data_IF_386427213512
#
_entry.id   IF_386427213512
#
_cell.length_a   1.000
_cell.length_b   1.000
_cell.length_c   1.000
_cell.angle_alpha   90.00
_cell.angle_beta   90.00
_cell.angle_gamma   90.00
#
_symmetry.space_group_name_H-M   'P 1'
#
loop_
_entity.id
_entity.type
_entity.pdbx_description
1 polymer ?
#
# COMPACT_ATOMS: atom_id res chain seq x y z
N UNK A 1 -9.04 -6.97 -9.79
CA UNK A 1 -9.14 -5.37 -9.73
C UNK A 1 -8.63 -4.78 -10.86
N UNK A 2 -7.45 -5.01 -10.96
CA UNK A 2 -6.57 -4.04 -12.04
C UNK A 2 -6.69 -4.35 -13.20
N UNK A 3 -7.01 -5.59 -13.54
CA UNK A 3 -7.28 -6.67 -14.56
C UNK A 3 -9.04 -5.95 -15.08
N UNK A 4 -9.80 -6.05 -13.88
CA UNK A 4 -10.76 -5.82 -14.39
C UNK A 4 -11.80 -3.44 -14.90
N UNK A 5 -10.36 -3.65 -14.11
CA UNK A 5 -10.72 -1.69 -14.39
C UNK A 5 -9.89 -1.67 -15.73
N UNK A 6 -9.46 -2.01 -16.16
CA UNK A 6 -8.30 -1.91 -17.37
C UNK A 6 -9.08 -2.56 -18.93
N UNK A 7 -9.49 -3.48 -18.31
CA UNK A 7 -9.78 -4.12 -19.36
C UNK A 7 -10.95 -3.75 -20.44
N UNK A 8 -10.71 -3.65 -21.86
CA UNK A 8 -11.57 -3.00 -22.98
C UNK A 8 -11.34 -1.49 -22.74
N UNK A 9 -10.08 -0.82 -22.19
CA UNK A 9 -9.60 0.68 -21.88
C UNK A 9 -8.51 0.53 -23.03
N UNK A 10 -8.41 1.72 -23.54
CA UNK A 10 -7.04 2.41 -24.42
C UNK A 10 -5.58 1.88 -23.78
N UNK A 11 -5.84 1.83 -22.07
CA UNK A 11 -4.33 1.57 -21.03
C UNK A 11 -4.24 0.46 -21.09
N UNK A 12 -5.13 -0.77 -21.15
CA UNK A 12 -4.72 -2.22 -20.79
C UNK A 12 -3.58 -2.82 -21.27
N UNK A 13 -2.62 -2.57 -22.59
CA UNK A 13 -1.70 -2.55 -22.71
C UNK A 13 -0.37 -2.01 -21.90
N UNK A 14 -0.53 -0.67 -21.70
CA UNK A 14 0.45 -0.54 -20.58
C UNK A 14 0.45 -0.58 -19.79
N UNK A 15 -0.83 -0.73 -18.73
CA UNK A 15 -1.39 -0.89 -17.26
C UNK A 15 -0.38 -2.63 -16.83
N UNK A 16 -0.65 -3.45 -17.98
CA UNK A 16 0.02 -4.96 -17.72
C UNK A 16 1.40 -5.12 -17.88
N UNK A 17 1.79 -4.09 -19.06
CA UNK A 17 3.62 -3.94 -19.06
C UNK A 17 4.09 -3.73 -17.93
N UNK A 18 3.04 -2.24 -17.23
CA UNK A 18 3.84 -1.89 -15.96
C UNK A 18 3.54 -2.56 -14.57
N UNK A 19 2.21 -3.36 -14.60
CA UNK A 19 2.87 -4.34 -13.85
C UNK A 19 3.38 -5.38 -13.37
N UNK A 20 3.32 -6.16 -14.64
CA UNK A 20 4.79 -7.04 -15.54
C UNK A 20 6.12 -6.67 -14.33
N UNK A 21 6.50 -5.22 -14.58
CA UNK A 21 7.87 -4.72 -14.35
C UNK A 21 7.99 -4.44 -13.03
N UNK A 22 6.66 -3.95 -12.24
CA UNK A 22 6.94 -3.87 -11.13
C UNK A 22 6.86 -4.59 -10.02
N UNK A 23 6.13 -5.76 -10.61
CA UNK A 23 6.47 -7.28 -9.85
C UNK A 23 7.56 -7.89 -9.79
N UNK A 24 8.25 -7.36 -10.76
CA UNK A 24 9.80 -8.22 -10.71
C UNK A 24 10.60 -7.53 -9.39
N UNK A 25 10.62 -5.82 -8.76
CA UNK A 25 10.64 -5.60 -8.16
C UNK A 25 10.48 -5.65 -6.55
N UNK A 26 11.18 -5.90 -5.65
CA UNK A 26 11.36 -5.75 -4.70
C UNK A 26 10.10 -5.09 -3.46
N UNK A 27 9.52 -5.60 -2.76
CA UNK A 27 8.42 -4.56 -1.89
C UNK A 27 9.49 -3.31 -1.88
N UNK A 28 10.19 -4.06 -0.75
CA UNK A 28 11.19 -3.00 0.43
C UNK A 28 11.39 -2.44 -0.81
N UNK A 29 11.76 -2.22 -1.92
CA UNK A 29 12.72 -1.17 -2.89
C UNK A 29 11.46 -0.41 -4.05
N UNK A 30 10.58 -0.62 -4.09
CA UNK A 30 9.62 -0.30 -4.19
C UNK A 30 8.85 1.20 -3.23
N UNK A 31 8.77 0.62 -1.91
CA UNK A 31 8.77 1.56 -1.38
C UNK A 31 9.79 2.29 -0.62
N UNK A 32 10.97 2.55 -0.79
CA UNK A 32 11.80 3.36 -0.39
C UNK A 32 12.00 4.53 -1.04
N UNK A 33 11.87 5.96 0.21
CA UNK A 33 11.87 7.20 -0.53
C UNK A 33 12.57 7.62 -1.74
N UNK A 34 13.43 6.92 -1.57
CA UNK A 34 14.64 7.49 -2.98
C UNK A 34 14.00 6.79 -4.20
N UNK A 35 12.87 6.05 -4.29
CA UNK A 35 12.50 5.57 -6.01
C UNK A 35 11.66 6.24 -6.28
N UNK A 36 11.92 6.29 -7.51
CA UNK A 36 10.94 7.03 -8.11
C UNK A 36 9.24 6.62 -8.22
N UNK A 37 8.57 7.50 -7.74
CA UNK A 37 6.71 7.27 -7.75
C UNK A 37 6.26 7.43 -9.33
N UNK A 38 5.90 5.94 -9.65
CA UNK A 38 5.78 5.83 -10.93
C UNK A 38 4.52 5.14 -11.27
N UNK A 39 3.52 5.29 -12.00
CA UNK A 39 2.61 4.74 -12.44
C UNK A 39 1.88 5.03 -13.70
N UNK A 40 0.32 4.49 -14.01
CA UNK A 40 -0.34 4.53 -15.35
C UNK A 40 -1.47 4.87 -15.11
N UNK A 41 -2.29 5.65 -15.75
CA UNK A 41 -3.91 5.97 -15.48
C UNK A 41 -4.60 4.37 -16.02
N UNK A 42 -5.54 3.88 -15.57
CA UNK A 42 -6.16 2.80 -15.92
C UNK A 42 -7.65 3.36 -16.74
N UNK A 43 -7.72 4.32 -17.13
CA UNK A 43 -8.53 4.93 -17.74
C UNK A 43 -9.67 5.19 -17.39
N UNK A 44 -10.16 4.63 -15.96
CA UNK A 44 -11.46 4.78 -14.54
C UNK A 44 -10.97 5.60 -14.19
N UNK A 45 -12.46 5.89 -13.96
CA UNK A 45 -12.33 6.90 -12.71
C UNK A 45 -13.55 6.21 -10.95
N UNK A 46 -13.09 6.50 -10.12
CA UNK A 46 -13.78 6.66 -8.83
C UNK A 46 -14.62 7.81 -8.59
N UNK A 47 -15.93 7.85 -7.95
CA UNK A 47 -16.66 9.20 -7.35
C UNK A 47 -16.00 9.21 -5.96
N UNK A 48 -15.49 10.11 -5.43
CA UNK A 48 -15.42 10.42 -4.33
C UNK A 48 -16.70 10.43 -3.12
N UNK A 49 -16.29 9.71 -2.12
CA UNK A 49 -18.02 9.41 -1.21
C UNK A 49 -18.64 10.68 -0.74
N UNK A 50 -17.85 11.68 -0.51
CA UNK A 50 -18.24 12.44 0.02
C UNK A 50 -18.20 13.86 -0.47
N UNK A 51 -17.71 14.35 -1.82
CA UNK A 51 -17.60 15.38 -2.35
C UNK A 51 -18.33 15.36 -3.79
N UNK A 52 -18.68 13.93 -4.45
CA UNK A 52 -19.29 13.19 -5.05
C UNK A 52 -18.31 13.32 -6.87
N UNK A 53 -17.11 13.96 -6.63
CA UNK A 53 -16.47 14.15 -7.42
C UNK A 53 -15.40 13.11 -8.03
N UNK A 54 -15.25 13.00 -9.56
CA UNK A 54 -14.62 12.36 -10.14
C UNK A 54 -13.17 11.87 -9.68
N UNK A 55 -12.58 11.27 -9.13
CA UNK A 55 -11.22 10.93 -8.73
C UNK A 55 -10.80 9.96 -10.22
N UNK A 56 -9.61 10.22 -10.65
CA UNK A 56 -8.42 9.23 -11.77
C UNK A 56 -8.25 7.73 -10.91
N UNK A 57 -8.55 6.63 -11.44
CA UNK A 57 -7.84 5.46 -10.86
C UNK A 57 -6.80 5.42 -11.43
N UNK A 58 -4.99 5.65 -10.87
CA UNK A 58 -3.98 5.36 -11.45
C UNK A 58 -3.64 4.05 -10.72
N UNK A 59 -2.52 2.84 -11.58
CA UNK A 59 -1.69 1.79 -10.51
C UNK A 59 -0.62 2.37 -10.62
N UNK A 60 0.36 2.23 -9.78
CA UNK A 60 1.17 2.87 -9.17
C UNK A 60 2.33 2.20 -8.50
N UNK A 61 3.28 1.92 -8.10
CA UNK A 61 4.30 1.11 -7.90
C UNK A 61 4.68 1.32 -6.05
N UNK A 62 4.43 2.64 -5.53
CA UNK A 62 4.39 2.42 -4.25
C UNK A 62 3.35 2.56 -3.56
N UNK A 63 1.95 1.99 -4.03
CA UNK A 63 1.01 1.36 -3.41
C UNK A 63 0.98 -0.07 -2.99
N UNK A 64 0.89 -0.10 -1.56
CA UNK A 64 1.05 -1.19 -1.32
C UNK A 64 -0.14 -2.12 -1.05
N UNK A 65 -0.05 -3.28 -1.81
CA UNK A 65 -1.14 -4.14 -1.47
C UNK A 65 -1.59 -4.80 -0.42
N UNK A 66 -0.65 -5.11 0.35
CA UNK A 66 -1.28 -5.22 2.21
C UNK A 66 -1.75 -3.68 2.66
N UNK A 67 -1.87 -2.86 2.21
CA UNK A 67 -2.81 -1.61 2.74
C UNK A 67 -3.78 -1.54 2.38
N UNK A 68 -4.95 -2.06 3.45
CA UNK A 68 -6.31 -1.57 3.26
C UNK A 68 -7.13 -2.44 2.52
N UNK A 69 -7.34 -2.63 1.37
CA UNK A 69 -7.92 -2.95 0.68
C UNK A 69 -6.93 -3.38 -0.90
N UNK A 70 -5.55 -2.39 -1.09
CA UNK A 70 -4.75 -2.54 -1.87
C UNK A 70 -5.15 -1.23 -2.35
N UNK A 71 -6.31 -0.86 -2.60
CA UNK A 71 -6.97 0.32 -3.42
C UNK A 71 -6.74 1.79 -2.29
N UNK A 72 -6.32 2.61 -2.41
CA UNK A 72 -5.79 3.83 -1.57
C UNK A 72 -6.33 5.34 -2.53
N UNK A 73 -6.82 6.10 -1.30
CA UNK A 73 -7.59 7.29 -2.13
C UNK A 73 -6.06 8.14 -1.44
N UNK A 74 -5.58 8.86 -2.98
CA UNK A 74 -4.61 9.40 -2.47
C UNK A 74 -4.71 11.13 -1.78
N UNK A 75 -3.84 11.53 -1.23
CA UNK A 75 -4.26 13.12 -0.87
C UNK A 75 -3.27 13.79 -1.47
N UNK A 76 -2.86 14.49 -2.65
CA UNK A 76 -1.43 14.74 -2.82
C UNK A 76 -1.20 16.06 -2.20
N UNK A 77 -2.06 17.02 -1.67
CA UNK A 77 -2.00 18.32 -0.90
C UNK A 77 -1.36 17.58 0.77
N UNK A 78 -1.53 16.71 1.10
CA UNK A 78 -1.60 16.27 2.45
C UNK A 78 -0.73 14.91 2.79
N UNK A 79 -0.02 14.32 1.67
CA UNK A 79 1.47 13.29 1.47
C UNK A 79 2.22 13.62 0.89
N UNK A 80 3.24 13.64 1.06
CA UNK A 80 4.39 13.93 -0.03
C UNK A 80 4.93 13.06 -1.19
N UNK A 81 4.56 11.67 -0.99
CA UNK A 81 4.85 10.65 -1.93
C UNK A 81 3.36 10.79 -3.05
N UNK A 82 2.47 11.08 -2.43
CA UNK A 82 1.04 11.69 -3.33
C UNK A 82 1.28 12.86 -4.00
N UNK A 83 2.09 14.07 -3.51
CA UNK A 83 2.32 15.23 -3.77
C UNK A 83 3.35 15.33 -5.33
N UNK A 84 4.37 14.15 -4.99
CA UNK A 84 5.32 13.62 -5.93
C UNK A 84 5.31 13.69 -6.91
N UNK A 85 3.99 12.58 -6.62
CA UNK A 85 3.38 11.65 -7.96
C UNK A 85 2.51 12.58 -8.97
N UNK A 86 1.50 13.41 -7.90
CA UNK A 86 0.77 14.34 -8.59
C UNK A 86 1.77 15.63 -9.42
N UNK A 87 2.97 16.28 -9.11
CA UNK A 87 3.19 17.24 -9.52
C UNK A 87 4.09 16.11 -11.00
N UNK A 88 4.36 15.12 -10.67
CA UNK A 88 5.17 14.22 -12.42
C UNK A 88 4.07 14.22 -13.25
N UNK A 89 2.83 13.41 -13.05
CA UNK A 89 1.67 13.28 -14.28
C UNK A 89 0.74 14.70 -13.97
N UNK A 90 1.10 15.62 -13.44
CA UNK A 90 0.00 17.22 -13.98
C UNK A 90 -1.11 16.86 -13.14
N UNK A 91 -1.32 16.25 -12.16
CA UNK A 91 -2.86 15.91 -11.47
C UNK A 91 -3.37 17.38 -11.34
N UNK A 92 -4.67 17.42 -11.00
CA UNK A 92 -4.58 18.55 -9.80
C UNK A 92 -4.29 18.59 -8.42
N UNK A 93 -3.95 19.67 -7.91
CA UNK A 93 -3.42 19.63 -6.34
C UNK A 93 -5.22 20.06 -5.71
N UNK A 94 -5.12 19.88 -4.93
CA UNK A 94 -6.59 19.81 -4.32
C UNK A 94 -6.07 20.33 -2.23
N UNK A 95 -6.19 21.70 -1.83
CA UNK A 95 -6.03 22.11 -0.44
C UNK A 95 -7.36 21.59 0.32
N UNK A 96 -7.14 20.54 1.01
CA UNK A 96 -8.56 20.39 1.90
C UNK A 96 -8.18 19.77 3.42
N UNK A 97 -6.66 20.19 3.65
CA UNK A 97 -6.39 20.74 4.89
C UNK A 97 -5.40 22.18 5.13
N UNK A 98 -6.14 23.28 5.31
CA UNK A 98 -4.79 24.26 5.89
C UNK A 98 -4.99 24.40 7.40
N UNK A 99 -3.50 25.38 7.58
CA UNK A 99 -3.25 26.16 8.68
C UNK A 99 -4.52 26.47 9.08
N UNK A 100 -4.53 26.58 10.89
CA UNK A 100 -5.29 27.86 11.26
C UNK A 100 -5.42 29.31 11.06
N UNK A 101 -4.13 29.66 10.48
CA UNK A 101 -3.88 31.01 10.85
C UNK A 101 -3.57 31.78 9.06
N UNK A 102 -3.60 30.49 8.43
CA UNK A 102 -3.36 31.48 7.18
C UNK A 102 -3.63 29.86 5.91
N UNK A 103 -3.52 31.15 4.56
CA UNK A 103 -4.52 29.93 3.72
C UNK A 103 -3.70 29.20 2.49
N UNK A 104 -3.30 27.95 2.11
CA UNK A 104 -2.63 27.27 1.10
C UNK A 104 -2.84 27.68 -0.28
N UNK A 105 -1.99 28.12 -1.10
CA UNK A 105 -2.41 28.18 -3.00
C UNK A 105 -1.71 26.74 -3.40
N UNK A 106 -2.15 26.29 -3.85
CA UNK A 106 -2.44 24.81 -4.54
C UNK A 106 -1.09 25.20 -5.88
N UNK A 107 -0.74 26.40 -6.39
CA UNK A 107 -0.16 26.29 -7.29
C UNK A 107 0.92 27.11 -6.98
N UNK A 108 1.27 27.59 -6.07
CA UNK A 108 2.70 27.87 -4.63
C UNK A 108 2.97 26.89 -4.14
N UNK A 109 2.39 25.48 -4.00
CA UNK A 109 3.02 24.49 -3.13
C UNK A 109 3.89 23.67 -3.66
N UNK A 110 4.97 23.85 -3.19
CA UNK A 110 6.40 22.98 -3.71
C UNK A 110 7.02 21.81 -2.59
N UNK A 111 5.82 21.60 -1.11
CA UNK A 111 5.70 20.19 -1.23
C UNK A 111 4.49 19.89 -0.11
N UNK A 112 3.88 19.09 0.14
CA UNK A 112 2.66 18.41 0.88
C UNK A 112 2.84 19.30 2.49
N UNK A 113 1.14 19.64 2.83
CA UNK A 113 1.20 19.79 3.74
C UNK A 113 0.94 18.97 4.71
N UNK A 114 1.71 18.44 5.84
CA UNK A 114 1.39 17.13 6.37
C UNK A 114 1.42 17.43 7.60
N UNK A 115 0.69 19.11 8.36
CA UNK A 115 0.42 19.39 9.67
C UNK A 115 -0.89 18.94 10.16
N UNK A 116 -1.37 19.50 11.09
CA UNK A 116 -2.60 19.39 11.63
C UNK A 116 -3.21 20.77 11.31
N UNK A 117 -3.93 20.76 11.11
CA UNK A 117 -5.86 22.40 10.55
C UNK A 117 -6.57 21.84 10.50
N UNK A 118 -7.52 22.73 9.44
CA UNK A 118 -8.81 23.08 9.53
C UNK A 118 -9.24 22.06 8.31
N UNK A 119 -9.68 21.48 7.87
CA UNK A 119 -10.72 21.28 6.82
C UNK A 119 -11.40 21.96 5.84
N UNK A 120 -11.28 22.22 4.70
CA UNK A 120 -11.61 22.80 3.44
C UNK A 120 -11.73 21.86 2.20
N UNK A 121 -12.87 22.26 1.47
CA UNK A 121 -13.26 21.82 0.10
C UNK A 121 -13.56 19.94 0.42
N UNK A 122 -14.47 19.79 1.93
CA UNK A 122 -14.56 18.05 2.20
C UNK A 122 -15.95 18.29 2.40
N UNK A 123 -16.71 19.08 2.07
CA UNK A 123 -18.06 19.20 1.85
C UNK A 123 -18.74 19.56 3.29
N UNK A 124 -19.68 18.46 4.21
CA UNK A 124 -19.77 18.89 5.06
C UNK A 124 -18.61 18.28 6.68
N UNK A 125 -18.20 18.31 6.20
CA UNK A 125 -16.77 18.05 7.10
C UNK A 125 -15.73 19.65 7.33
N UNK A 126 -15.85 20.42 5.89
CA UNK A 126 -15.79 22.12 6.43
C UNK A 126 -15.13 22.60 7.45
N UNK A 127 -14.52 22.94 8.16
CA UNK A 127 -14.36 24.07 9.36
C UNK A 127 -14.02 23.02 10.36
N UNK A 128 -13.95 21.63 10.27
CA UNK A 128 -13.53 20.58 11.42
C UNK A 128 -12.22 20.91 11.52
N UNK A 129 -11.53 20.73 12.32
CA UNK A 129 -10.13 20.00 13.14
C UNK A 129 -9.72 18.72 12.33
N UNK A 130 -9.16 18.31 11.40
CA UNK A 130 -8.23 17.41 10.26
C UNK A 130 -8.51 16.22 11.54
N UNK A 131 -7.89 15.79 12.33
CA UNK A 131 -7.66 14.65 13.83
C UNK A 131 -9.00 14.88 14.64
N UNK A 132 -9.80 15.51 14.28
CA UNK A 132 -11.21 15.21 15.09
C UNK A 132 -12.65 15.05 13.96
N UNK A 133 -11.99 15.12 12.74
CA UNK A 133 -12.67 14.84 11.54
C UNK A 133 -12.94 13.22 11.11
N UNK A 134 -11.66 12.84 11.52
CA UNK A 134 -11.52 11.34 11.62
C UNK A 134 -12.54 10.10 12.00
N UNK A 135 -13.16 10.39 12.98
CA UNK A 135 -14.02 9.47 13.27
C UNK A 135 -15.40 10.21 12.47
N UNK A 136 -15.50 11.33 12.47
CA UNK A 136 -17.32 11.55 11.92
C UNK A 136 -17.38 10.89 10.55
N UNK A 137 -15.96 11.28 9.85
CA UNK A 137 -16.04 10.54 8.31
C UNK A 137 -16.26 9.28 7.98
N UNK A 138 -15.79 8.71 9.03
CA UNK A 138 -16.09 6.86 9.49
C UNK A 138 -17.49 6.95 9.62
N UNK A 139 -17.98 7.31 10.46
CA UNK A 139 -19.42 7.51 10.98
C UNK A 139 -20.29 7.50 9.83
N UNK A 140 -20.01 8.97 9.02
CA UNK A 140 -20.67 9.05 8.33
C UNK A 140 -20.34 8.42 6.34
N UNK A 141 -19.59 7.57 6.07
CA UNK A 141 -19.37 6.30 5.48
C UNK A 141 -20.30 5.14 5.73
N UNK A 142 -20.16 4.76 7.15
CA UNK A 142 -20.80 4.01 7.66
C UNK A 142 -22.48 3.89 7.17
N UNK A 143 -22.91 5.59 7.63
CA UNK A 143 -24.13 5.78 7.43
C UNK A 143 -25.40 5.97 6.08
N UNK A 144 -23.93 5.63 5.31
CA UNK A 144 -23.98 5.48 3.63
C UNK A 144 -23.76 4.12 2.95
N UNK A 145 -23.68 3.25 3.49
CA UNK A 145 -22.48 1.96 3.43
C UNK A 145 -22.31 1.78 2.34
N UNK A 146 -20.56 2.98 2.18
CA UNK A 146 -19.75 3.34 1.66
C UNK A 146 -18.11 3.12 2.31
N UNK A 147 -18.24 2.88 3.38
CA UNK A 147 -17.12 2.01 4.13
C UNK A 147 -17.41 1.67 6.05
N UNK A 148 -16.47 1.10 6.07
CA UNK A 148 -16.15 1.05 8.18
C UNK A 148 -14.95 1.39 8.40
N UNK A 149 -15.17 1.57 9.89
CA UNK A 149 -13.74 1.94 10.24
C UNK A 149 -13.17 0.55 10.76
N UNK A 150 -11.86 0.68 10.16
CA UNK A 150 -10.95 -0.90 10.59
C UNK A 150 -9.89 0.00 11.50
N UNK A 151 -9.53 -1.48 12.30
CA UNK A 151 -8.31 -1.21 13.22
C UNK A 151 -7.07 -1.99 12.19
N UNK A 152 -5.86 -1.57 12.13
CA UNK A 152 -4.98 -2.43 10.95
C UNK A 152 -3.51 -2.35 12.23
N UNK A 153 -3.23 -3.69 12.53
CA UNK A 153 -2.07 -3.15 13.28
C UNK A 153 -0.89 -3.55 12.74
N UNK A 154 0.36 -2.19 13.03
CA UNK A 154 1.60 -2.53 12.02
C UNK A 154 2.29 -3.42 13.16
N UNK A 155 2.00 -5.05 13.31
CA UNK A 155 3.02 -5.73 13.73
C UNK A 155 2.79 -6.74 12.47
N UNK A 156 4.26 -7.10 12.21
CA UNK A 156 4.55 -7.88 11.55
C UNK A 156 4.60 -9.19 12.36
N UNK A 157 4.35 -10.44 11.77
CA UNK A 157 3.94 -12.07 11.95
C UNK A 157 5.24 -11.88 12.55
N UNK A 158 5.76 -12.76 13.80
CA UNK A 158 7.20 -12.97 14.06
C UNK A 158 7.37 -14.93 13.74
N UNK A 159 7.83 -14.95 12.46
CA UNK A 159 8.09 -16.70 12.18
C UNK A 159 8.60 -17.44 12.88
N UNK A 160 8.38 -18.33 13.70
CA UNK A 160 8.86 -19.07 14.37
C UNK A 160 9.90 -20.22 13.84
N UNK A 161 9.70 -20.71 12.72
CA UNK A 161 10.89 -21.14 12.17
C UNK A 161 11.71 -20.28 11.73
N UNK A 162 13.19 -21.01 11.65
CA UNK A 162 14.05 -20.37 10.85
C UNK A 162 14.56 -21.41 10.50
N UNK A 163 15.27 -21.08 8.90
CA UNK A 163 15.78 -22.02 8.39
C UNK A 163 17.48 -21.22 8.26
N UNK A 164 18.16 -21.69 9.10
CA UNK A 164 19.18 -21.78 9.64
C UNK A 164 19.67 -23.18 9.98
N UNK A 165 21.10 -23.58 9.55
CA UNK A 165 21.71 -24.97 10.58
C UNK A 165 21.50 -25.19 11.84
N UNK A 166 21.41 -23.92 12.73
CA UNK A 166 21.45 -23.59 13.89
C UNK A 166 19.77 -23.02 14.20
N UNK A 167 19.31 -24.13 15.10
CA UNK A 167 17.99 -23.47 15.56
C UNK A 167 17.02 -24.46 15.49
N UNK A 168 15.45 -23.83 15.71
CA UNK A 168 14.38 -25.32 16.14
C UNK A 168 13.38 -25.25 14.98
N UNK A 169 14.04 -24.90 13.76
CA UNK A 169 12.77 -25.52 13.15
C UNK A 169 11.91 -26.06 13.30
N UNK A 170 10.58 -26.06 12.63
CA UNK A 170 9.44 -26.65 12.56
C UNK A 170 9.34 -27.67 11.82
N UNK A 171 9.66 -29.21 12.08
CA UNK A 171 9.41 -30.56 10.99
C UNK A 171 8.67 -30.75 10.13
N UNK A 172 8.76 -29.70 8.95
CA UNK A 172 7.64 -30.09 8.10
C UNK A 172 8.74 -30.09 6.63
N UNK A 173 7.35 -31.02 5.88
CA UNK A 173 7.67 -31.43 4.71
C UNK A 173 6.86 -30.57 3.63
N UNK A 174 7.68 -30.10 2.62
CA UNK A 174 6.50 -29.44 1.32
C UNK A 174 6.34 -30.96 0.44
N UNK A 175 5.04 -31.45 0.54
CA UNK A 175 4.81 -32.45 -0.24
C UNK A 175 4.38 -31.91 -2.16
N UNK A 176 4.62 -32.32 -2.98
CA UNK A 176 3.67 -31.75 -4.16
C UNK A 176 2.64 -31.72 -4.59
N UNK A 177 2.32 -33.47 -3.73
CA UNK A 177 0.87 -33.72 -4.07
C UNK A 177 -0.14 -33.42 -2.90
N UNK A 178 0.39 -33.21 -1.85
CA UNK A 178 -0.26 -33.21 -0.40
C UNK A 178 0.24 -31.86 0.54
N UNK A 179 0.57 -30.73 -0.20
CA UNK A 179 1.17 -29.47 0.38
C UNK A 179 1.88 -29.46 1.65
N UNK A 180 1.85 -29.03 2.59
CA UNK A 180 2.49 -29.26 3.71
C UNK A 180 2.04 -29.98 4.22
N UNK A 181 3.25 -31.28 4.97
CA UNK A 181 2.82 -31.97 5.73
C UNK A 181 3.99 -32.21 7.01
N UNK A 182 3.19 -32.44 8.52
CA UNK A 182 4.47 -32.64 9.34
C UNK A 182 4.89 -34.25 9.04
N UNK A 183 6.65 -33.88 9.38
CA UNK A 183 7.27 -35.11 9.89
C UNK A 183 6.50 -35.96 10.84
N UNK A 184 6.45 -37.29 10.13
CA UNK A 184 5.71 -38.45 11.15
C UNK A 184 6.56 -38.31 12.63
N UNK A 185 5.84 -38.62 13.66
CA UNK A 185 6.80 -38.41 15.21
C UNK A 185 7.57 -39.59 15.28
N UNK A 186 7.78 -40.68 14.81
CA UNK A 186 8.51 -41.68 14.74
C UNK A 186 10.09 -41.72 13.78
N UNK A 187 10.03 -40.54 12.94
CA UNK A 187 10.70 -40.11 12.33
C UNK A 187 11.82 -38.85 13.49
N UNK A 188 11.25 -38.34 14.06
CA UNK A 188 12.17 -37.63 14.94
C UNK A 188 13.08 -37.69 16.07
N UNK A 189 14.14 -37.17 16.04
CA UNK A 189 14.18 -35.99 15.37
C UNK A 189 15.00 -35.45 14.35
N UNK A 190 14.86 -35.06 13.25
CA UNK A 190 15.18 -34.80 11.60
C UNK A 190 16.72 -33.89 11.90
N UNK A 191 17.42 -35.16 11.52
CA UNK A 191 19.19 -35.17 11.83
C UNK A 191 19.40 -34.11 10.82
N UNK A 192 20.21 -32.87 11.20
CA UNK A 192 20.91 -31.93 9.86
C UNK A 192 22.08 -32.66 9.48
N UNK A 193 22.23 -32.89 8.13
CA UNK A 193 23.50 -32.62 7.52
C UNK A 193 24.91 -32.73 7.89
N UNK A 194 26.04 -33.02 8.39
CA UNK A 194 27.14 -32.63 8.92
C UNK A 194 28.16 -32.39 7.92
N UNK A 195 28.08 -32.55 6.56
CA UNK A 195 28.53 -32.37 5.51
C UNK A 195 28.39 -30.80 4.94
N UNK A 196 28.04 -30.45 5.47
CA UNK A 196 27.50 -28.52 4.64
C UNK A 196 28.75 -27.60 4.57
N UNK A 197 28.77 -27.34 3.06
CA UNK A 197 29.92 -26.37 2.85
C UNK A 197 29.19 -24.66 3.13
N UNK A 198 29.48 -24.52 4.84
CA UNK A 198 29.09 -23.00 5.24
C UNK A 198 30.06 -21.89 4.36
N UNK A 199 29.20 -21.31 3.26
CA UNK A 199 29.65 -20.18 2.58
C UNK A 199 29.56 -19.00 3.01
N UNK A 200 30.41 -18.07 3.35
CA UNK A 200 30.14 -16.68 3.08
C UNK A 200 28.89 -15.94 2.52
N UNK A 201 28.23 -15.65 3.46
CA UNK A 201 27.23 -14.97 2.09
C UNK A 201 25.49 -14.70 2.92
N UNK A 202 25.51 -15.31 3.99
CA UNK A 202 24.28 -15.45 5.11
C UNK A 202 22.87 -16.25 4.31
N UNK A 203 23.00 -17.36 3.44
CA UNK A 203 22.18 -17.88 2.68
C UNK A 203 22.15 -18.88 3.77
N UNK A 204 20.83 -19.84 3.61
CA UNK A 204 21.01 -20.93 4.48
C UNK A 204 21.55 -21.93 4.22
N UNK A 205 22.28 -23.10 4.33
CA UNK A 205 22.92 -23.68 3.78
C UNK A 205 22.30 -25.51 3.38
N UNK A 206 20.95 -24.65 3.96
CA UNK A 206 19.95 -26.65 3.65
C UNK A 206 18.56 -25.53 2.45
#
# INVERSE_FOLDING_TARGET
LVKELTEGTPYEKEVREFVEKTLKVDAFMRTADFTAKEGVFTGRYCLNPVTSEKMPIYVANFVLYEYGTGAVMAVPTHDQRDFEFAKKYELPLRVVIKPKDSELVEEEMLEAYVDEGILVNSGPFDGMVNTAALDRMAEYLESIDMGYKTINYRLKDWGISRQRYWGAPIPIIYCPACGVVPVPEDQLPVLLPLDLDLKEGGKSPL
#
